data_IF_424993394383
#
_entry.id   IF_424993394383
#
_cell.length_a   1.000
_cell.length_b   1.000
_cell.length_c   1.000
_cell.angle_alpha   90.00
_cell.angle_beta   90.00
_cell.angle_gamma   90.00
#
_symmetry.space_group_name_H-M   'P 1'
#
loop_
_entity.id
_entity.type
_entity.pdbx_description
1 polymer ?
#
# COMPACT_ATOMS: atom_id res chain seq x y z
N UNK A 1 1.88 22.73 4.33
CA UNK A 1 1.07 22.01 4.85
C UNK A 1 1.96 21.01 5.37
N UNK A 2 1.49 20.52 6.47
CA UNK A 2 2.01 19.79 7.42
C UNK A 2 1.80 18.57 7.72
N UNK A 3 2.41 17.51 7.15
CA UNK A 3 1.92 15.64 7.95
C UNK A 3 1.87 15.66 9.02
N UNK A 4 0.89 15.07 9.29
CA UNK A 4 0.62 14.06 10.49
C UNK A 4 2.04 12.91 10.43
N UNK A 5 1.04 11.54 9.79
CA UNK A 5 1.39 10.60 9.42
C UNK A 5 2.63 10.18 8.85
N UNK A 6 2.90 11.36 7.66
CA UNK A 6 3.91 10.97 6.62
C UNK A 6 4.85 12.23 6.73
N UNK A 7 5.52 12.54 8.25
CA UNK A 7 6.05 13.05 8.39
C UNK A 7 7.97 12.63 7.78
N UNK A 8 8.35 11.27 7.78
CA UNK A 8 9.53 11.39 7.64
C UNK A 8 9.54 11.02 6.03
N UNK A 9 8.42 10.18 5.38
CA UNK A 9 8.22 10.42 4.06
C UNK A 9 8.24 11.69 3.52
N UNK A 10 7.87 12.52 4.11
CA UNK A 10 8.23 14.33 3.26
C UNK A 10 9.53 14.85 3.63
N UNK A 11 9.88 13.84 4.89
CA UNK A 11 11.71 14.51 4.93
C UNK A 11 12.53 13.42 4.05
N UNK A 12 12.13 12.73 3.26
CA UNK A 12 12.81 11.94 2.50
C UNK A 12 12.40 11.67 1.12
N UNK A 13 12.04 12.35 0.24
CA UNK A 13 11.66 12.71 -0.94
C UNK A 13 12.23 12.43 -1.96
N UNK A 14 13.37 11.45 -1.83
CA UNK A 14 14.37 10.52 -2.38
C UNK A 14 14.71 9.33 -2.05
N UNK A 15 15.51 8.36 -2.33
CA UNK A 15 15.52 7.19 -2.05
C UNK A 15 16.84 6.84 -3.19
N UNK A 16 18.22 6.44 -2.91
CA UNK A 16 18.79 6.56 -4.32
C UNK A 16 19.00 7.18 -4.87
N UNK A 17 18.64 7.17 -5.86
CA UNK A 17 18.74 8.14 -7.37
C UNK A 17 16.34 8.34 -6.94
N UNK A 18 16.17 7.73 -7.03
CA UNK A 18 14.49 7.45 -7.08
C UNK A 18 13.89 8.75 -5.89
N UNK A 19 12.97 9.44 -6.74
CA UNK A 19 12.57 10.81 -6.16
C UNK A 19 11.17 10.28 -6.34
N UNK A 20 10.09 10.40 -4.96
CA UNK A 20 8.66 10.00 -4.99
C UNK A 20 8.08 11.17 -6.13
N UNK A 21 6.91 10.89 -6.29
CA UNK A 21 5.80 11.40 -6.93
C UNK A 21 4.31 10.97 -6.34
N UNK A 22 3.65 12.27 -5.80
CA UNK A 22 2.14 12.29 -5.33
C UNK A 22 1.40 12.41 -6.27
N UNK A 23 0.02 11.86 -6.24
CA UNK A 23 -0.90 12.55 -6.97
C UNK A 23 -1.83 13.72 -6.16
N UNK A 24 -2.46 14.60 -6.92
CA UNK A 24 -3.28 15.51 -6.65
C UNK A 24 -4.45 15.18 -5.66
N UNK A 25 -5.09 16.01 -4.79
CA UNK A 25 -6.39 15.52 -3.90
C UNK A 25 -7.54 15.61 -5.19
N UNK A 26 -7.51 15.58 -6.16
CA UNK A 26 -8.43 14.88 -7.21
C UNK A 26 -8.34 14.11 -7.27
N UNK A 27 -7.41 13.33 -7.69
CA UNK A 27 -7.32 12.35 -8.02
C UNK A 27 -7.77 11.15 -6.86
N UNK A 28 -7.13 11.35 -5.98
CA UNK A 28 -7.47 10.39 -4.55
C UNK A 28 -9.07 10.98 -4.63
N UNK A 29 -9.70 12.09 -4.33
CA UNK A 29 -11.28 11.77 -4.85
C UNK A 29 -11.93 11.53 -5.46
N UNK A 30 -11.15 11.28 -6.46
CA UNK A 30 -12.28 10.38 -7.91
C UNK A 30 -11.77 9.21 -7.91
N UNK A 31 -10.86 8.25 -7.28
CA UNK A 31 -10.62 7.57 -6.68
C UNK A 31 -11.81 6.48 -5.17
N UNK A 32 -11.64 7.09 -4.34
CA UNK A 32 -12.81 7.48 -3.44
C UNK A 32 -14.11 7.26 -4.02
N UNK A 33 -14.76 7.88 -4.73
CA UNK A 33 -15.75 8.04 -5.37
C UNK A 33 -16.15 7.05 -6.27
N UNK A 34 -14.96 6.97 -7.47
CA UNK A 34 -15.40 5.68 -8.00
C UNK A 34 -15.72 4.46 -7.57
N UNK A 35 -15.38 4.07 -6.57
CA UNK A 35 -14.88 3.09 -5.23
C UNK A 35 -15.82 2.80 -4.27
N UNK A 36 -15.96 3.99 -4.23
CA UNK A 36 -17.61 4.32 -3.24
C UNK A 36 -16.76 4.13 -1.37
N UNK A 37 -15.87 4.29 -1.02
CA UNK A 37 -14.66 4.36 -0.34
C UNK A 37 -14.33 5.48 0.68
N UNK A 38 -13.83 5.58 1.69
CA UNK A 38 -13.18 6.58 2.26
C UNK A 38 -11.12 6.15 2.61
N UNK A 39 -10.32 6.71 2.31
CA UNK A 39 -9.20 6.96 2.50
C UNK A 39 -8.42 7.19 4.27
N UNK A 40 -8.05 6.70 4.98
CA UNK A 40 -7.68 6.76 6.21
C UNK A 40 -6.71 8.17 5.50
N UNK A 41 -6.18 9.08 6.46
CA UNK A 41 -5.93 10.68 6.60
C UNK A 41 -4.22 10.13 6.36
N UNK A 42 -3.54 8.75 7.06
CA UNK A 42 -2.00 8.75 6.95
C UNK A 42 -1.79 7.79 5.28
N UNK A 43 -3.15 7.23 4.91
CA UNK A 43 -2.95 6.98 3.50
C UNK A 43 -3.23 8.01 2.64
N UNK A 44 -3.89 8.64 2.48
CA UNK A 44 -4.16 10.26 2.16
C UNK A 44 -2.79 10.88 1.88
N UNK A 45 -1.91 11.12 3.42
CA UNK A 45 -0.54 11.75 2.90
C UNK A 45 0.28 11.26 2.17
N UNK A 46 0.19 9.74 2.24
CA UNK A 46 1.24 8.82 1.82
C UNK A 46 0.60 8.91 0.01
N UNK A 47 -0.47 9.50 -0.54
CA UNK A 47 -0.70 8.93 -2.15
C UNK A 47 -0.42 10.73 -2.29
N UNK A 48 -0.27 12.19 -1.75
CA UNK A 48 0.34 12.84 -1.67
C UNK A 48 1.16 13.54 -2.22
N UNK A 49 2.29 12.32 -1.39
CA UNK A 49 3.86 12.68 -1.73
C UNK A 49 3.98 11.25 -2.58
N UNK A 50 3.47 9.96 -2.33
CA UNK A 50 4.33 8.81 -3.41
C UNK A 50 3.24 7.86 -4.22
N UNK A 51 1.84 8.45 -4.62
CA UNK A 51 0.93 7.65 -4.86
C UNK A 51 0.84 7.70 -6.37
N UNK A 52 1.97 8.41 -7.16
CA UNK A 52 1.93 9.02 -8.74
C UNK A 52 3.18 7.65 -8.57
N UNK A 53 4.18 7.75 -8.18
CA UNK A 53 5.37 6.82 -8.05
C UNK A 53 6.05 6.85 -6.97
N UNK A 54 6.30 5.93 -5.84
CA UNK A 54 6.48 5.02 -4.51
C UNK A 54 8.31 5.07 -4.55
N UNK A 55 9.23 6.14 -6.15
CA UNK A 55 10.36 6.17 -5.81
C UNK A 55 11.71 4.51 -5.54
N UNK A 56 12.51 4.47 -4.77
CA UNK A 56 13.09 3.31 -4.54
C UNK A 56 12.37 3.01 -2.56
N UNK A 57 11.21 3.34 -2.32
CA UNK A 57 10.50 2.53 -1.40
C UNK A 57 10.45 1.35 -1.91
N UNK A 58 11.26 0.28 -1.06
CA UNK A 58 10.85 -1.15 -0.69
C UNK A 58 9.45 -2.06 -0.68
N UNK A 59 8.40 -1.18 -1.26
CA UNK A 59 7.00 -2.12 -1.39
C UNK A 59 7.58 -3.60 -1.86
N UNK A 60 6.11 -4.19 -2.10
CA UNK A 60 6.52 -5.06 -3.47
C UNK A 60 6.35 -4.65 -4.56
N UNK A 61 7.14 -5.23 -5.96
CA UNK A 61 7.40 -4.57 -6.91
C UNK A 61 6.25 -4.88 -7.95
N UNK A 62 5.61 -5.84 -7.63
CA UNK A 62 4.04 -5.53 -8.53
C UNK A 62 3.46 -4.14 -8.75
N UNK A 63 2.05 -4.25 -8.25
CA UNK A 63 1.23 -2.92 -8.57
C UNK A 63 1.22 -2.32 -6.87
N UNK A 64 1.80 -0.67 -7.08
CA UNK A 64 1.52 -0.25 -5.99
C UNK A 64 1.30 1.55 -6.17
N UNK A 65 0.88 1.92 -7.08
CA UNK A 65 0.03 3.09 -7.14
C UNK A 65 -1.00 3.39 -7.69
N UNK A 66 -1.52 4.87 -7.07
CA UNK A 66 -2.84 4.97 -6.91
C UNK A 66 -3.97 4.48 -8.11
N UNK A 67 -2.98 4.28 -9.12
CA UNK A 67 -3.57 4.81 -10.68
C UNK A 67 -3.67 2.68 -10.73
N UNK A 68 -2.65 2.34 -10.91
CA UNK A 68 -3.24 0.62 -11.42
C UNK A 68 -3.99 -0.06 -10.16
N UNK A 69 -3.73 0.49 -8.90
CA UNK A 69 -4.74 -0.08 -7.75
C UNK A 69 -5.81 0.07 -8.21
N UNK A 70 -6.64 1.17 -8.42
CA UNK A 70 -8.22 1.79 -9.25
C UNK A 70 -8.22 1.16 -10.02
N UNK A 71 -7.71 0.52 -11.20
CA UNK A 71 -7.55 0.25 -12.60
C UNK A 71 -8.43 -1.07 -12.54
N UNK A 72 -9.70 -0.80 -13.53
CA UNK A 72 -10.82 -2.42 -13.00
C UNK A 72 -10.34 -3.68 -13.73
N UNK A 73 -9.27 -3.80 -14.33
CA UNK A 73 -8.49 -5.02 -14.38
C UNK A 73 -7.83 -5.52 -13.35
N UNK A 74 -6.64 -4.69 -12.51
CA UNK A 74 -6.41 -4.86 -11.30
C UNK A 74 -7.30 -5.16 -10.04
N UNK A 75 -8.27 -4.73 -9.99
CA UNK A 75 -9.76 -4.95 -9.18
C UNK A 75 -9.87 -6.54 -9.82
N UNK A 76 -10.54 -6.59 -11.14
CA UNK A 76 -10.86 -7.83 -11.23
C UNK A 76 -10.20 -8.94 -11.04
N UNK A 77 -8.70 -8.91 -11.06
CA UNK A 77 -7.51 -10.24 -10.65
C UNK A 77 -7.07 -10.21 -9.31
N UNK A 78 -7.49 -9.28 -8.29
CA UNK A 78 -7.89 -8.88 -7.18
C UNK A 78 -8.70 -10.18 -6.80
N UNK A 79 -9.58 -9.88 -6.70
CA UNK A 79 -11.44 -10.29 -6.89
C UNK A 79 -11.01 -12.26 -6.75
N UNK A 80 -10.76 -12.53 -8.41
CA UNK A 80 -10.50 -13.76 -9.21
C UNK A 80 -9.51 -14.34 -8.30
N UNK A 81 -8.09 -13.81 -7.36
CA UNK A 81 -7.26 -14.44 -6.71
C UNK A 81 -7.81 -14.81 -5.18
N UNK A 82 -8.53 -13.71 -4.86
CA UNK A 82 -9.19 -14.27 -3.78
C UNK A 82 -10.38 -15.32 -3.35
N UNK A 83 -10.63 -15.20 -4.53
CA UNK A 83 -11.98 -16.67 -5.06
C UNK A 83 -11.30 -17.47 -5.26
N UNK A 84 -9.59 -17.76 -5.92
CA UNK A 84 -8.97 -19.34 -6.25
C UNK A 84 -8.13 -19.72 -5.17
N UNK A 85 -7.71 -18.79 -4.23
CA UNK A 85 -6.90 -19.09 -2.98
C UNK A 85 -7.87 -19.14 -1.83
N UNK A 86 -8.68 -18.82 -1.89
CA UNK A 86 -10.17 -19.10 -0.95
C UNK A 86 -9.97 -18.52 -0.01
N UNK A 87 -9.27 -17.24 -0.20
CA UNK A 87 -9.21 -16.25 1.08
C UNK A 87 -10.33 -15.47 1.21
N UNK A 88 -11.07 -15.36 2.32
CA UNK A 88 -12.12 -15.03 2.79
C UNK A 88 -11.82 -13.39 3.64
N UNK A 89 -11.86 -12.55 2.99
CA UNK A 89 -11.62 -11.24 2.99
C UNK A 89 -12.87 -10.77 3.01
N UNK A 90 -14.17 -10.30 4.14
CA UNK A 90 -15.00 -10.19 4.26
C UNK A 90 -15.43 -8.60 4.36
N UNK A 91 -14.41 -7.90 5.15
CA UNK A 91 -14.10 -6.50 5.25
C UNK A 91 -13.77 -5.65 4.27
N UNK A 92 -14.48 -4.45 4.04
CA UNK A 92 -13.70 -3.55 3.22
C UNK A 92 -12.11 -3.21 3.17
N UNK A 93 -11.09 -3.31 2.29
CA UNK A 93 -10.16 -3.05 2.72
C UNK A 93 -9.64 -2.52 1.29
N UNK A 94 -8.08 -2.03 1.29
CA UNK A 94 -7.59 -1.50 0.44
C UNK A 94 -5.99 -1.84 0.59
N UNK A 95 -5.40 -2.62 -0.90
CA UNK A 95 -4.09 -2.90 -1.02
C UNK A 95 -3.58 -2.11 -1.07
N UNK A 96 -1.92 -1.79 -0.22
CA UNK A 96 -0.87 -0.89 -0.65
C UNK A 96 -0.19 -1.65 -1.46
N UNK A 97 0.43 -2.37 -1.84
CA UNK A 97 1.48 -3.03 -2.81
C UNK A 97 1.53 -4.74 -2.78
N UNK A 98 1.07 -5.09 -4.14
CA UNK A 98 1.08 -6.69 -4.39
C UNK A 98 2.72 -7.03 -5.20
N UNK A 99 2.48 -8.43 -4.84
CA UNK A 99 3.55 -9.28 -5.99
C UNK A 99 3.04 -10.32 -6.41
N UNK A 100 3.43 -10.36 -7.92
CA UNK A 100 2.87 -12.28 -8.26
C UNK A 100 1.08 -11.88 -8.61
N UNK A 101 0.69 -11.13 -9.08
CA UNK A 101 -0.77 -11.10 -9.29
C UNK A 101 -1.53 -11.39 -7.89
N UNK A 102 -1.31 -10.97 -7.14
CA UNK A 102 -1.72 -10.61 -5.77
C UNK A 102 -1.65 -12.23 -4.88
N UNK A 103 -0.25 -12.82 -5.35
CA UNK A 103 -0.05 -14.20 -4.63
C UNK A 103 0.49 -13.74 -3.36
N UNK A 104 1.30 -12.39 -3.33
CA UNK A 104 1.21 -11.78 -2.01
C UNK A 104 0.85 -10.06 -1.96
N UNK A 105 0.30 -9.60 -1.10
CA UNK A 105 -0.16 -8.57 -1.07
C UNK A 105 0.18 -7.72 0.62
N UNK A 106 -0.11 -6.51 0.99
CA UNK A 106 -0.02 -5.62 1.82
C UNK A 106 -1.05 -4.81 1.86
N UNK A 107 -2.20 -5.46 2.84
CA UNK A 107 -3.11 -3.85 2.76
C UNK A 107 -3.46 -3.61 4.30
N UNK A 108 -4.76 -2.25 4.34
CA UNK A 108 -5.21 -2.01 5.30
C UNK A 108 -6.86 -2.34 5.13
N UNK A 109 -7.89 -2.59 6.48
CA UNK A 109 -9.21 -2.57 6.29
C UNK A 109 -9.53 -0.96 6.25
N UNK A 110 -10.43 -0.88 6.01
CA UNK A 110 -11.09 0.88 5.75
C UNK A 110 -12.22 0.69 7.11
N UNK A 111 -12.64 0.00 7.47
CA UNK A 111 -13.32 -0.27 8.78
C UNK A 111 -12.96 0.09 10.12
N UNK A 112 -11.83 0.35 10.10
CA UNK A 112 -11.05 0.31 11.82
C UNK A 112 -11.64 1.55 12.57
N UNK A 113 -12.27 2.54 11.99
CA UNK A 113 -12.23 3.78 12.25
C UNK A 113 -11.15 4.15 12.82
N UNK A 114 -10.25 4.63 12.38
CA UNK A 114 -9.06 5.30 12.56
C UNK A 114 -8.14 5.56 11.34
N UNK A 115 -7.65 7.01 11.99
CA UNK A 115 -6.76 7.63 10.61
C UNK A 115 -5.62 7.09 10.04
N UNK A 116 -5.16 6.08 11.09
CA UNK A 116 -4.11 6.01 10.56
C UNK A 116 -4.16 3.70 11.17
N UNK A 117 -4.55 3.09 10.14
CA UNK A 117 -4.92 1.48 10.01
C UNK A 117 -4.00 0.85 10.01
N UNK A 118 -4.12 -0.37 11.12
CA UNK A 118 -3.27 -1.46 11.14
C UNK A 118 -2.75 -2.43 9.39
N UNK A 119 -1.74 -2.61 9.22
CA UNK A 119 -1.47 -3.03 8.30
C UNK A 119 -1.44 -4.87 8.21
N UNK A 120 -1.86 -5.41 7.17
CA UNK A 120 -2.02 -7.01 6.83
C UNK A 120 -1.13 -7.63 5.72
N UNK A 121 -0.91 -8.58 5.49
CA UNK A 121 -0.19 -9.52 4.85
C UNK A 121 -1.02 -10.25 4.34
N UNK A 122 -1.10 -10.84 2.86
CA UNK A 122 -1.14 -11.96 2.67
C UNK A 122 -0.07 -12.57 1.99
N UNK A 123 0.44 -13.24 2.52
CA UNK A 123 1.37 -14.80 2.01
C UNK A 123 1.15 -16.28 1.72
N UNK A 124 1.87 -16.97 0.92
CA UNK A 124 1.57 -18.32 0.38
C UNK A 124 2.38 -19.30 1.47
N UNK A 125 1.59 -20.52 2.13
CA UNK A 125 2.18 -20.91 3.01
C UNK A 125 3.01 -22.23 2.49
N UNK A 126 3.20 -22.55 1.06
CA UNK A 126 2.79 -24.10 1.24
C UNK A 126 1.81 -24.87 0.73
N UNK A 127 1.71 -25.75 -0.17
CA UNK A 127 0.08 -26.41 -0.14
C UNK A 127 -0.84 -26.09 -0.94
N UNK A 128 -0.85 -24.68 -1.50
CA UNK A 128 -1.79 -24.19 -2.13
C UNK A 128 -2.66 -23.37 -1.04
N UNK A 129 -2.03 -23.16 0.17
CA UNK A 129 -2.42 -22.55 1.73
C UNK A 129 -2.30 -21.11 1.58
N UNK A 130 -3.23 -20.04 1.54
CA UNK A 130 -2.94 -18.29 1.60
C UNK A 130 -3.33 -18.12 2.99
N UNK A 131 -2.59 -17.51 3.62
CA UNK A 131 -3.01 -16.53 5.07
C UNK A 131 -3.21 -15.74 5.18
N UNK A 132 -3.73 -15.29 6.09
CA UNK A 132 -3.84 -13.52 6.31
C UNK A 132 -3.15 -13.60 7.52
N UNK A 133 -2.02 -12.53 7.95
CA UNK A 133 -1.64 -12.28 9.43
C UNK A 133 -1.43 -10.80 9.15
N UNK A 134 -1.35 -10.26 11.00
CA UNK A 134 -0.94 -8.50 10.89
C UNK A 134 0.80 -8.69 10.84
N UNK A 135 0.92 -7.04 10.48
CA UNK A 135 2.13 -6.96 10.44
C UNK A 135 2.45 -6.62 11.64
N UNK A 136 1.42 -6.25 12.71
CA UNK A 136 1.57 -5.44 14.02
C UNK A 136 2.28 -4.17 14.29
N UNK A 137 1.64 -3.45 13.01
CA UNK A 137 2.34 -1.86 12.56
C UNK A 137 1.04 -0.71 12.25
N UNK A 138 0.97 -0.19 12.77
CA UNK A 138 -0.01 1.63 11.87
C UNK A 138 0.60 1.70 10.39
N UNK A 139 -0.56 1.62 9.70
CA UNK A 139 -0.19 2.59 8.24
C UNK A 139 1.43 3.55 8.17
N UNK A 140 1.64 4.40 8.92
CA UNK A 140 2.28 5.03 9.25
C UNK A 140 4.01 4.75 10.02
N UNK A 141 3.86 3.59 10.52
CA UNK A 141 4.90 2.63 11.40
C UNK A 141 5.30 1.48 10.04
N UNK A 142 4.54 1.33 9.69
CA UNK A 142 5.14 0.15 8.05
C UNK A 142 5.35 1.23 7.16
N UNK A 143 5.33 2.41 6.62
CA UNK A 143 6.32 3.35 5.93
C UNK A 143 7.16 3.53 6.41
N UNK A 144 7.62 3.98 7.73
CA UNK A 144 8.35 4.48 8.18
C UNK A 144 9.60 3.40 8.24
N UNK A 145 9.12 2.12 8.77
CA UNK A 145 10.27 0.93 8.58
C UNK A 145 10.92 0.91 7.10
N UNK A 146 9.75 1.07 6.13
CA UNK A 146 9.69 0.52 4.88
C UNK A 146 11.14 1.56 4.23
N UNK A 147 11.24 2.74 4.92
CA UNK A 147 12.15 4.49 4.33
C UNK A 147 13.29 3.49 5.06
N UNK A 148 13.56 2.95 6.28
CA UNK A 148 14.83 2.70 6.85
C UNK A 148 15.86 1.71 5.82
N UNK A 149 14.63 0.24 5.57
CA UNK A 149 15.12 -0.58 4.90
C UNK A 149 15.44 -0.09 3.44
N UNK A 150 14.70 0.94 2.43
CA UNK A 150 14.88 1.15 1.65
C UNK A 150 16.51 2.21 1.77
N UNK A 151 16.63 2.92 2.60
CA UNK A 151 17.76 3.29 2.46
C UNK A 151 19.28 2.37 2.61
N UNK A 152 19.05 1.72 3.40
CA UNK A 152 19.98 0.49 3.72
C UNK A 152 20.32 -0.25 2.44
N UNK A 153 19.44 -0.57 1.76
CA UNK A 153 19.53 -0.99 0.75
C UNK A 153 20.03 -0.54 -0.27
N UNK A 154 19.83 1.15 -0.61
CA UNK A 154 20.05 1.66 -1.26
C UNK A 154 21.78 2.06 -1.50
N UNK A 155 21.94 2.30 -0.53
CA UNK A 155 23.57 2.52 0.25
C UNK A 155 24.62 0.97 0.31
N UNK A 156 24.03 -0.18 0.74
CA UNK A 156 24.59 -1.46 0.64
C UNK A 156 24.25 -2.50 0.04
N UNK A 157 23.06 -2.33 -0.60
CA UNK A 157 22.54 -3.85 -1.48
C UNK A 157 22.20 -4.73 -0.55
N UNK A 158 22.00 -5.86 -1.23
CA UNK A 158 21.76 -7.20 -0.18
C UNK A 158 23.22 -7.74 0.83
#
# INVERSE_FOLDING_TARGET
MSYIYMQKLANTPKIGTQKIRGVSPSEITKVENKLNIKFPLAYKEFLLLAGEYTGGLQLFDGHSTLDMLSHDEVLGYLKETLKGNKLNITRPFWVISEYGNFDQFTFFYLDENTENPNVWGVTYRGDDEYYIYPLNKTFSEYISSTIDKSIHFSKYGY
#
